data_IF_937589773221
#
_entry.id   IF_937589773221
#
_cell.length_a   1.000
_cell.length_b   1.000
_cell.length_c   1.000
_cell.angle_alpha   90.00
_cell.angle_beta   90.00
_cell.angle_gamma   90.00
#
_symmetry.space_group_name_H-M   'P 1'
#
loop_
_entity.id
_entity.type
_entity.pdbx_description
1 polymer ?
#
# COMPACT_ATOMS: atom_id res chain seq x y z
N UNK A 1 2.59 17.45 -18.92
CA UNK A 1 2.58 16.05 -19.08
C UNK A 1 3.34 15.66 -17.88
N UNK A 2 2.54 14.93 -17.02
CA UNK A 2 2.79 14.23 -15.59
C UNK A 2 3.94 13.47 -16.12
N UNK A 3 4.99 13.40 -16.29
CA UNK A 3 6.07 12.24 -16.38
C UNK A 3 5.93 10.59 -16.05
N UNK A 4 5.64 10.18 -16.34
CA UNK A 4 5.46 8.64 -16.11
C UNK A 4 7.35 8.22 -15.25
N UNK A 5 7.31 8.97 -13.90
CA UNK A 5 8.09 8.32 -13.17
C UNK A 5 8.63 6.44 -13.50
N UNK A 6 9.85 6.39 -13.99
CA UNK A 6 10.72 5.30 -14.64
C UNK A 6 11.11 4.74 -13.39
N UNK A 7 10.86 4.64 -12.03
CA UNK A 7 11.23 4.10 -11.05
C UNK A 7 9.89 3.17 -10.02
N UNK A 8 8.99 3.80 -10.16
CA UNK A 8 7.51 3.72 -9.97
C UNK A 8 7.01 2.22 -9.51
N UNK A 9 7.60 0.96 -10.16
CA UNK A 9 6.55 -0.03 -9.84
C UNK A 9 7.55 -1.38 -9.73
N UNK A 10 8.76 -1.06 -8.47
CA UNK A 10 9.18 -2.31 -8.12
C UNK A 10 8.74 -3.54 -8.18
N UNK A 11 9.13 -4.29 -6.97
CA UNK A 11 9.13 -5.84 -6.56
C UNK A 11 7.31 -5.20 -6.11
N UNK A 12 5.73 -4.98 -6.63
CA UNK A 12 4.79 -4.40 -5.82
C UNK A 12 4.07 -5.81 -5.59
N UNK A 13 4.99 -6.81 -5.83
CA UNK A 13 4.43 -8.46 -5.71
C UNK A 13 4.42 -8.41 -3.73
N UNK A 14 5.72 -7.99 -3.52
CA UNK A 14 6.20 -8.10 -2.59
C UNK A 14 6.44 -6.68 -1.14
N UNK A 15 6.62 -5.40 -2.22
CA UNK A 15 6.84 -4.38 -1.12
C UNK A 15 5.37 -3.43 -1.27
N UNK A 16 5.10 -3.76 -0.07
CA UNK A 16 3.83 -2.51 0.54
C UNK A 16 3.99 -0.59 -0.69
N UNK A 17 5.71 -0.13 -0.63
CA UNK A 17 5.82 1.10 -0.97
C UNK A 17 5.54 1.28 -2.29
N UNK A 18 5.98 0.15 -2.90
CA UNK A 18 5.78 -0.05 -4.55
C UNK A 18 4.29 -0.14 -5.02
N UNK A 19 3.73 -0.86 -4.27
CA UNK A 19 2.49 -0.94 -4.28
C UNK A 19 1.60 0.07 -4.12
N UNK A 20 2.15 1.07 -2.83
CA UNK A 20 1.17 2.01 -2.94
C UNK A 20 1.74 3.34 -4.39
N UNK A 21 2.73 3.48 -4.05
CA UNK A 21 3.28 4.22 -5.73
C UNK A 21 2.64 4.26 -6.54
N UNK A 22 2.48 2.47 -6.97
CA UNK A 22 1.62 1.96 -8.28
C UNK A 22 -0.11 2.37 -7.87
N UNK A 23 -0.28 2.78 -7.30
CA UNK A 23 -1.83 3.21 -6.69
C UNK A 23 -1.93 4.54 -6.43
N UNK A 24 -0.72 5.03 -7.03
CA UNK A 24 -0.45 7.26 -6.55
C UNK A 24 -1.14 7.00 -5.24
N UNK A 25 -0.55 6.39 -4.43
CA UNK A 25 -0.80 6.46 -3.06
C UNK A 25 0.43 7.25 -2.12
N UNK A 26 -0.02 7.85 -0.66
CA UNK A 26 1.01 8.04 -0.20
C UNK A 26 1.77 6.85 0.31
N UNK A 27 3.18 6.40 0.07
CA UNK A 27 4.12 5.37 0.31
C UNK A 27 4.86 5.83 1.53
N UNK A 28 4.94 6.49 2.84
CA UNK A 28 4.88 7.48 3.66
C UNK A 28 5.17 6.36 4.67
N UNK A 29 6.12 6.22 6.05
CA UNK A 29 5.50 5.18 6.95
C UNK A 29 4.45 5.68 7.42
N UNK A 30 4.28 7.04 7.68
CA UNK A 30 2.98 7.25 8.46
C UNK A 30 1.11 6.67 7.64
N UNK A 31 1.36 6.74 6.50
CA UNK A 31 0.55 6.30 5.75
C UNK A 31 0.05 4.85 5.26
N UNK A 32 1.06 4.27 5.47
CA UNK A 32 1.59 2.78 6.25
C UNK A 32 0.90 2.43 7.19
N UNK A 33 1.30 2.93 8.20
CA UNK A 33 1.00 2.98 9.55
C UNK A 33 -0.88 3.23 10.29
N UNK A 34 -1.28 4.03 9.15
CA UNK A 34 -3.11 3.95 9.26
C UNK A 34 -3.18 3.04 8.54
N UNK A 35 -2.88 2.74 7.38
CA UNK A 35 -3.77 2.22 6.42
C UNK A 35 -3.78 0.00 7.03
N UNK A 36 -2.21 0.42 7.86
CA UNK A 36 -1.99 -0.81 9.19
C UNK A 36 -3.58 -0.66 10.20
N UNK A 37 -3.49 0.49 10.71
CA UNK A 37 -4.86 0.59 11.66
C UNK A 37 -6.20 0.41 11.23
N UNK A 38 -6.28 1.03 10.18
CA UNK A 38 -7.70 0.84 9.12
C UNK A 38 -7.66 -1.11 8.94
N UNK A 39 -7.20 -1.38 8.51
CA UNK A 39 -7.08 -2.83 8.07
C UNK A 39 -6.85 -3.76 9.05
N UNK A 40 -6.88 -3.28 10.16
CA UNK A 40 -6.39 -3.81 11.56
C UNK A 40 -5.08 -4.92 11.51
N UNK A 41 -3.78 -4.47 10.66
CA UNK A 41 -2.99 -5.28 10.54
C UNK A 41 -1.87 -4.86 11.73
N UNK A 42 -1.81 -5.83 12.85
CA UNK A 42 -1.44 -5.69 13.92
C UNK A 42 0.15 -5.87 13.33
N UNK A 43 1.09 -5.50 13.68
CA UNK A 43 2.76 -5.70 13.77
C UNK A 43 3.74 -4.87 14.36
N UNK A 44 5.24 -5.06 14.07
CA UNK A 44 6.32 -4.28 14.77
C UNK A 44 6.30 -3.41 13.61
N UNK A 45 6.58 -1.66 14.05
CA UNK A 45 6.95 -0.93 12.74
C UNK A 45 8.21 -1.22 11.58
N UNK A 46 7.76 -1.47 10.04
CA UNK A 46 9.19 -1.62 9.63
C UNK A 46 9.33 -2.73 10.07
N UNK A 47 8.83 -4.25 10.21
CA UNK A 47 9.12 -5.61 10.54
C UNK A 47 8.82 -5.91 9.33
N UNK A 48 9.27 -6.99 8.47
CA UNK A 48 8.67 -7.90 7.27
C UNK A 48 7.97 -8.43 7.31
N UNK A 49 7.23 -8.81 8.26
CA UNK A 49 5.85 -9.73 8.60
C UNK A 49 4.75 -8.67 8.79
N UNK A 50 4.72 -7.61 9.19
CA UNK A 50 3.85 -6.24 9.05
C UNK A 50 3.87 -6.01 7.75
N UNK A 51 5.00 -5.67 6.70
CA UNK A 51 4.75 -5.67 5.76
C UNK A 51 4.26 -6.69 4.68
N UNK A 52 4.67 -7.24 4.83
CA UNK A 52 3.92 -8.65 4.22
C UNK A 52 2.42 -8.60 4.39
N UNK A 53 2.22 -8.63 5.90
CA UNK A 53 0.62 -8.83 6.11
C UNK A 53 -0.45 -7.30 5.83
N UNK A 54 0.58 -6.27 5.69
CA UNK A 54 -0.14 -5.02 5.32
C UNK A 54 -0.65 -4.91 3.74
N UNK A 55 0.65 -5.60 3.39
CA UNK A 55 0.61 -5.81 1.55
C UNK A 55 -0.45 -6.76 1.25
N UNK A 56 -1.25 -7.56 1.66
CA UNK A 56 -2.04 -8.82 1.39
C UNK A 56 -3.42 -8.11 1.70
N UNK A 57 -3.82 -7.16 3.09
CA UNK A 57 -4.86 -6.45 3.55
C UNK A 57 -5.02 -5.65 2.35
N UNK A 58 -4.08 -4.67 1.76
CA UNK A 58 -4.25 -3.92 0.34
C UNK A 58 -4.97 -4.61 -0.59
N UNK A 59 -3.92 -5.47 -0.85
CA UNK A 59 -4.38 -6.18 -2.26
C UNK A 59 -6.17 -6.56 -1.94
N UNK A 60 -6.23 -7.47 -0.60
CA UNK A 60 -7.98 -8.05 -0.60
C UNK A 60 -8.53 -7.17 -0.76
N UNK A 61 -8.28 -6.06 0.06
CA UNK A 61 -9.65 -4.41 0.02
C UNK A 61 -9.62 -3.89 -1.28
N UNK A 62 -8.11 -4.01 -2.38
CA UNK A 62 -8.40 -4.03 -3.91
C UNK A 62 -9.58 -4.67 -4.01
N UNK A 63 -9.24 -5.94 -4.10
CA UNK A 63 -10.01 -7.16 -4.61
C UNK A 63 -11.62 -6.90 -4.05
N UNK A 64 -11.60 -6.51 -3.05
CA UNK A 64 -13.41 -6.39 -2.53
C UNK A 64 -13.62 -4.94 -3.05
N UNK A 65 -12.95 -3.95 -3.64
CA UNK A 65 -13.52 -3.11 -4.72
C UNK A 65 -13.58 -3.01 -5.96
N UNK A 66 -13.29 -4.25 -6.24
CA UNK A 66 -13.43 -4.41 -7.52
C UNK A 66 -11.49 -3.56 -8.51
N UNK A 67 -10.77 -3.86 -7.72
CA UNK A 67 -9.46 -3.07 -7.83
C UNK A 67 -10.13 -1.89 -8.11
N UNK A 68 -10.64 -0.71 -7.47
CA UNK A 68 -10.99 0.34 -7.15
C UNK A 68 -10.26 0.63 -6.05
N UNK A 69 -9.28 1.91 -5.74
CA UNK A 69 -8.73 2.38 -5.05
C UNK A 69 -9.59 3.25 -4.50
N UNK A 70 -10.57 2.85 -3.10
CA UNK A 70 -11.29 3.66 -2.08
C UNK A 70 -10.16 5.37 -1.99
N UNK A 71 -11.65 5.90 -2.05
CA UNK A 71 -11.06 7.72 -1.38
C UNK A 71 -10.27 7.60 -0.17
N UNK A 72 -10.76 6.91 0.88
CA UNK A 72 -10.01 6.71 2.35
C UNK A 72 -8.50 6.34 2.24
N UNK A 73 -7.88 5.52 0.76
CA UNK A 73 -6.74 4.93 0.96
C UNK A 73 -6.03 6.34 0.32
N UNK A 74 -6.70 7.10 -0.59
CA UNK A 74 -5.64 8.33 -1.00
C UNK A 74 -5.13 9.28 -0.35
N UNK A 75 -5.17 9.38 1.13
CA UNK A 75 -4.63 10.71 2.20
C UNK A 75 -3.07 10.92 1.67
#
# INVERSE_FOLDING_TARGET
MASMKDDGGGNYQTSIVDLLKLLDLDSSLSARKELADELGVSGEDGSAEKNIALHQAVMAKLAENGGVVPDSLRN
#
